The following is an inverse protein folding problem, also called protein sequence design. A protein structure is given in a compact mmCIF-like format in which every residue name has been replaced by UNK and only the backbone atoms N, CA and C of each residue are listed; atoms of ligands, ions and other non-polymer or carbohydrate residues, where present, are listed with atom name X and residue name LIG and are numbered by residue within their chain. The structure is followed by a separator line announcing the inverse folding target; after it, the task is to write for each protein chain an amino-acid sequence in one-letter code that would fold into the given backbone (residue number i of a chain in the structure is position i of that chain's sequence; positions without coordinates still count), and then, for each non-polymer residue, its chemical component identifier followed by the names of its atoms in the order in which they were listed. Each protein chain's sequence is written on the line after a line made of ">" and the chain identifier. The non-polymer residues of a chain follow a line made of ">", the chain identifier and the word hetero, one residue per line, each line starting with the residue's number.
data_IF_499048000923
#
_entry.id   IF_499048000923
#
_cell.length_a   1.000
_cell.length_b   1.000
_cell.length_c   1.000
_cell.angle_alpha   90.00
_cell.angle_beta   90.00
_cell.angle_gamma   90.00
#
_symmetry.space_group_name_H-M   'P 1'
#
loop_
_entity.id
_entity.type
_entity.pdbx_description
1 polymer ?
#
# COMPACT_ATOMS: atom_id res chain seq x y z
N UNK A 1 62.80 -1.30 13.08
CA UNK A 1 62.73 -0.95 11.89
C UNK A 1 62.60 -1.71 10.99
N UNK A 2 60.99 -1.46 10.14
CA UNK A 2 61.03 -1.87 8.93
C UNK A 2 60.44 -3.45 8.54
N UNK A 3 59.20 -3.90 8.46
CA UNK A 3 59.08 -4.27 7.21
C UNK A 3 57.38 -4.36 7.32
N UNK A 4 56.59 -4.44 5.66
CA UNK A 4 55.41 -3.72 5.54
C UNK A 4 54.70 -5.14 4.71
N UNK A 5 53.65 -6.07 5.33
CA UNK A 5 52.63 -7.06 4.46
C UNK A 5 51.53 -6.57 4.18
N UNK A 6 51.34 -6.43 2.97
CA UNK A 6 50.06 -6.18 1.91
C UNK A 6 49.44 -8.03 1.96
N UNK A 7 48.07 -7.89 1.25
CA UNK A 7 47.53 -8.74 0.38
C UNK A 7 47.35 -10.22 1.30
N UNK A 8 45.95 -10.33 1.21
CA UNK A 8 45.21 -10.96 0.41
C UNK A 8 43.64 -11.40 0.78
N UNK A 9 42.81 -11.43 -0.07
CA UNK A 9 41.36 -12.09 -0.48
C UNK A 9 41.43 -13.36 -0.84
N UNK A 10 40.77 -14.42 -0.12
CA UNK A 10 39.91 -15.04 -1.52
C UNK A 10 38.80 -15.82 -0.58
N UNK A 11 37.91 -15.41 -0.89
CA UNK A 11 36.75 -16.24 -1.69
C UNK A 11 36.91 -17.78 -1.45
N UNK A 12 35.71 -18.10 -1.69
CA UNK A 12 35.02 -19.21 -1.40
C UNK A 12 34.55 -20.30 -0.28
N UNK A 13 33.93 -19.18 0.31
CA UNK A 13 32.93 -20.45 1.13
C UNK A 13 31.14 -21.16 0.66
N UNK A 14 31.26 -21.98 0.13
CA UNK A 14 30.46 -23.07 0.15
C UNK A 14 29.17 -22.33 -0.99
N UNK A 15 29.13 -22.86 -2.46
CA UNK A 15 28.08 -23.54 -2.71
C UNK A 15 27.37 -24.78 -2.41
N UNK A 16 26.38 -24.21 -1.64
CA UNK A 16 25.42 -25.32 -1.07
C UNK A 16 24.31 -25.35 -2.06
N UNK A 17 24.02 -26.13 -3.29
CA UNK A 17 22.81 -26.46 -3.83
C UNK A 17 21.90 -26.74 -2.96
N UNK A 18 21.23 -26.24 -1.95
CA UNK A 18 19.83 -26.54 -1.93
C UNK A 18 18.79 -26.02 -3.14
N UNK A 19 18.51 -27.02 -4.09
CA UNK A 19 17.77 -26.40 -4.95
C UNK A 19 16.24 -27.01 -4.01
N UNK A 20 15.58 -25.84 -3.26
CA UNK A 20 14.36 -26.11 -2.66
C UNK A 20 13.65 -25.57 -3.95
N UNK A 21 12.52 -26.04 -4.48
CA UNK A 21 11.68 -25.30 -5.11
C UNK A 21 11.12 -24.24 -4.38
N UNK A 22 10.89 -23.12 -5.18
CA UNK A 22 10.54 -21.45 -5.16
C UNK A 22 9.04 -21.88 -4.11
N UNK A 23 8.83 -21.45 -2.95
CA UNK A 23 7.30 -21.80 -2.24
C UNK A 23 6.68 -21.32 -3.70
N UNK A 24 5.19 -22.10 -3.83
CA UNK A 24 4.66 -21.12 -4.11
C UNK A 24 3.93 -19.96 -4.08
N UNK A 25 3.73 -19.19 -4.72
CA UNK A 25 2.91 -17.88 -4.66
C UNK A 25 2.19 -17.83 -3.30
N UNK A 26 2.11 -17.59 -2.06
CA UNK A 26 1.12 -17.86 -1.16
C UNK A 26 -0.28 -17.01 -1.80
N UNK A 27 -1.38 -17.92 -1.86
CA UNK A 27 -2.37 -17.57 -1.89
C UNK A 27 -3.09 -16.00 -0.84
N UNK A 28 -3.35 -15.10 -1.67
CA UNK A 28 -3.70 -13.93 -0.60
C UNK A 28 -4.62 -14.24 -0.06
N UNK A 29 -4.44 -13.84 1.15
CA UNK A 29 -4.87 -14.02 3.14
C UNK A 29 -6.41 -13.23 2.72
N UNK A 30 -7.32 -13.84 2.74
CA UNK A 30 -8.70 -13.18 3.34
C UNK A 30 -8.75 -11.61 3.62
N UNK A 31 -8.23 -11.53 4.31
CA UNK A 31 -7.59 -10.52 5.01
C UNK A 31 -6.74 -9.33 3.38
N UNK A 32 -6.24 -9.75 2.63
CA UNK A 32 -5.91 -8.95 1.39
C UNK A 32 -7.09 -8.80 0.75
N UNK A 33 -7.81 -9.90 0.61
CA UNK A 33 -8.76 -10.25 -0.22
C UNK A 33 -10.06 -8.98 0.09
N UNK A 34 -10.43 -8.71 1.33
CA UNK A 34 -11.31 -8.15 1.81
C UNK A 34 -10.51 -6.30 1.78
N UNK A 35 -9.39 -6.22 1.63
CA UNK A 35 -8.64 -5.02 1.72
C UNK A 35 -8.89 -4.31 0.48
N UNK A 36 -8.53 -5.66 -0.72
CA UNK A 36 -8.97 -4.59 -2.24
C UNK A 36 -10.19 -4.80 -2.41
N UNK A 37 -11.59 -5.32 -2.02
CA UNK A 37 -12.53 -4.95 -2.31
C UNK A 37 -13.26 -3.70 -1.02
N UNK A 38 -12.80 -3.36 -0.15
CA UNK A 38 -12.52 -1.98 0.46
C UNK A 38 -12.17 -1.00 -0.41
N UNK A 39 -10.61 -1.11 -1.40
CA UNK A 39 -10.00 -0.23 -2.06
C UNK A 39 -11.27 0.34 -3.19
N UNK A 40 -11.80 -1.45 -3.46
CA UNK A 40 -12.48 -1.34 -5.37
C UNK A 40 -13.91 0.23 -4.79
N UNK A 41 -14.39 -0.16 -3.10
CA UNK A 41 -15.52 0.07 -2.83
C UNK A 41 -15.52 1.93 -2.73
N UNK A 42 -14.02 2.18 -2.07
CA UNK A 42 -13.84 3.54 -2.12
C UNK A 42 -13.52 4.16 -3.30
N UNK A 43 -12.57 3.72 -4.37
CA UNK A 43 -12.53 4.54 -5.45
C UNK A 43 -13.99 4.67 -6.44
N UNK A 44 -14.96 3.52 -5.91
CA UNK A 44 -15.93 3.69 -6.98
C UNK A 44 -16.83 5.04 -6.08
N UNK A 45 -17.05 4.86 -4.62
CA UNK A 45 -17.76 5.94 -4.12
C UNK A 45 -17.27 7.41 -4.15
N UNK A 46 -15.69 7.74 -4.15
CA UNK A 46 -14.90 8.69 -4.56
C UNK A 46 -14.87 9.27 -6.11
N UNK A 47 -14.96 8.22 -7.20
CA UNK A 47 -15.57 8.27 -8.29
C UNK A 47 -17.16 9.26 -8.97
N UNK A 48 -18.05 8.70 -7.63
CA UNK A 48 -19.32 9.13 -7.73
C UNK A 48 -19.48 10.44 -7.11
N UNK A 49 -18.32 11.05 -6.21
CA UNK A 49 -18.14 12.12 -5.62
C UNK A 49 -17.00 13.28 -6.93
N UNK A 50 -16.98 12.62 -7.92
CA UNK A 50 -16.50 13.71 -8.75
C UNK A 50 -14.49 13.67 -8.17
N UNK A 51 -14.44 12.85 -7.57
CA UNK A 51 -12.85 12.55 -7.27
C UNK A 51 -11.93 12.49 -7.87
N UNK A 52 -10.87 12.71 -7.98
CA UNK A 52 -9.47 12.00 -9.10
C UNK A 52 -8.93 10.77 -8.97
N UNK A 53 -9.73 9.94 -9.86
CA UNK A 53 -8.96 8.50 -8.68
C UNK A 53 -8.36 7.79 -10.60
N UNK A 54 -7.82 8.46 -11.44
CA UNK A 54 -7.48 8.56 -12.63
C UNK A 54 -6.21 7.76 -12.06
N UNK A 55 -5.33 6.72 -12.72
CA UNK A 55 -4.41 5.55 -12.38
C UNK A 55 -4.41 4.69 -11.33
N UNK A 56 -5.85 4.77 -10.37
CA UNK A 56 -5.97 4.18 -9.21
C UNK A 56 -6.38 2.78 -9.38
N UNK A 57 -5.62 1.89 -9.25
CA UNK A 57 -6.12 0.57 -9.36
C UNK A 57 -6.47 -0.14 -7.62
N UNK A 58 -7.47 -0.60 -7.55
CA UNK A 58 -7.57 -1.27 -6.14
C UNK A 58 -6.68 -2.58 -6.04
N UNK A 59 -6.35 -3.06 -6.93
CA UNK A 59 -5.38 -4.23 -7.10
C UNK A 59 -3.93 -4.23 -6.71
N UNK A 60 -3.74 -2.67 -6.89
CA UNK A 60 -2.38 -2.15 -6.50
C UNK A 60 -2.44 -1.66 -4.83
N UNK A 61 -3.98 -1.69 -4.40
CA UNK A 61 -3.66 -1.62 -2.93
C UNK A 61 -2.57 -2.25 -2.02
N UNK A 62 -2.11 -1.25 -0.74
CA UNK A 62 -1.24 -1.66 -0.22
C UNK A 62 -1.77 -1.73 1.17
N UNK A 63 -1.95 -2.72 1.98
CA UNK A 63 -2.32 -3.19 3.48
C UNK A 63 -1.24 -2.50 4.15
N UNK A 64 -1.51 -1.73 5.14
CA UNK A 64 -0.73 -0.95 5.92
C UNK A 64 -1.04 -0.60 7.24
N UNK A 65 -1.10 0.53 8.38
CA UNK A 65 -1.08 0.23 9.88
C UNK A 65 -2.15 1.16 9.71
N UNK A 66 -2.84 1.85 10.35
CA UNK A 66 -3.82 2.86 10.39
C UNK A 66 -2.88 4.18 10.36
N UNK A 67 -1.66 4.44 11.24
CA UNK A 67 -1.29 5.47 11.36
C UNK A 67 -0.66 6.17 9.87
N UNK A 68 -0.53 5.14 9.11
CA UNK A 68 0.42 5.06 7.75
C UNK A 68 -0.73 5.15 6.98
N UNK A 69 -1.89 4.56 7.06
CA UNK A 69 -2.79 5.42 6.47
C UNK A 69 -3.45 6.70 6.52
N UNK A 70 -3.96 6.96 7.51
CA UNK A 70 -3.70 8.47 7.89
C UNK A 70 -3.08 9.15 7.39
N UNK A 71 -1.73 9.31 7.96
CA UNK A 71 -0.67 9.90 7.09
C UNK A 71 -0.77 10.17 5.80
N UNK A 72 -1.19 9.03 5.45
CA UNK A 72 -0.63 9.05 3.28
C UNK A 72 0.37 8.49 2.79
N UNK A 73 0.10 8.90 2.10
CA UNK A 73 1.27 9.02 0.68
C UNK A 73 1.91 10.06 0.45
N UNK A 74 3.17 10.42 0.39
CA UNK A 74 4.00 11.30 0.14
C UNK A 74 3.21 11.80 -1.55
N UNK A 75 3.59 12.84 -2.27
CA UNK A 75 3.48 13.13 -3.43
C UNK A 75 4.18 12.44 -4.61
N UNK A 76 3.36 11.54 -5.67
CA UNK A 76 4.15 10.94 -6.27
C UNK A 76 3.25 11.30 -7.41
N UNK A 77 4.09 10.74 -9.09
CA UNK A 77 3.64 10.63 -10.16
C UNK A 77 2.43 10.00 -10.25
N UNK A 78 2.00 8.90 -9.59
CA UNK A 78 1.10 8.19 -9.32
C UNK A 78 -0.27 8.52 -8.30
N UNK A 79 -1.10 7.81 -8.79
CA UNK A 79 -2.18 7.12 -7.63
C UNK A 79 -1.72 6.12 -6.83
N UNK A 80 -1.77 6.60 -5.38
CA UNK A 80 -1.82 5.36 -4.69
C UNK A 80 -2.57 5.60 -3.67
N UNK A 81 -2.58 4.05 -3.27
CA UNK A 81 -4.18 3.15 -2.26
C UNK A 81 -3.35 2.73 -0.96
N UNK A 82 -3.47 3.17 0.30
CA UNK A 82 -3.12 2.42 1.22
C UNK A 82 -4.76 2.26 2.05
N UNK A 83 -4.83 0.60 2.32
CA UNK A 83 -5.57 0.47 3.30
C UNK A 83 -5.35 0.01 4.58
N UNK A 84 -5.89 0.49 6.04
CA UNK A 84 -5.55 -0.05 7.15
C UNK A 84 -7.03 -0.89 7.47
N UNK A 85 -6.76 -2.08 8.34
CA UNK A 85 -7.90 -2.70 9.13
C UNK A 85 -8.32 -1.65 10.36
N UNK A 86 -9.30 -1.01 10.91
CA UNK A 86 -9.46 -0.41 12.43
C UNK A 86 -9.54 -1.40 13.11
N UNK A 87 -9.23 -0.89 14.89
CA UNK A 87 -9.79 -2.24 15.45
C UNK A 87 -11.43 -2.21 15.93
N UNK A 88 -12.20 -1.05 15.53
CA UNK A 88 -13.38 -1.83 15.14
C UNK A 88 -14.07 -2.25 14.06
N UNK A 89 -12.63 -3.20 13.56
CA UNK A 89 -13.08 -3.77 12.01
C UNK A 89 -14.04 -3.28 11.00
N UNK A 90 -13.40 -1.62 11.27
CA UNK A 90 -13.99 -1.01 9.62
C UNK A 90 -12.83 -0.92 9.08
N UNK A 91 -12.61 -0.50 7.43
CA UNK A 91 -11.25 -0.63 7.06
C UNK A 91 -11.19 1.29 6.74
N UNK A 92 -10.11 1.72 6.88
CA UNK A 92 -9.11 3.00 6.31
C UNK A 92 -8.99 2.72 4.85
N UNK A 93 -9.56 3.58 3.90
CA UNK A 93 -8.75 3.33 2.39
C UNK A 93 -8.13 5.46 2.19
N UNK A 94 -6.83 5.10 2.35
CA UNK A 94 -6.42 6.90 1.63
C UNK A 94 -6.08 6.14 0.55
N UNK A 95 -6.83 7.15 -0.38
CA UNK A 95 -6.75 7.36 -1.63
C UNK A 95 -5.69 8.84 -2.13
N UNK A 96 -4.91 8.53 -2.82
CA UNK A 96 -3.79 9.94 -3.04
C UNK A 96 -4.36 9.99 -4.68
N UNK A 97 -4.87 11.18 -5.08
CA UNK A 97 -5.21 11.24 -6.28
C UNK A 97 -3.30 11.92 -7.22
N UNK A 98 -2.95 11.20 -8.30
CA UNK A 98 -2.16 12.48 -9.08
C UNK A 98 -1.90 13.48 -9.06
N UNK A 99 -2.70 14.55 -8.78
CA UNK A 99 -3.43 16.19 -8.62
C UNK A 99 -2.11 16.59 -8.03
N UNK A 100 -1.64 17.26 -8.24
CA UNK A 100 -0.81 18.48 -7.50
C UNK A 100 -1.00 18.69 -5.86
N UNK A 101 -0.21 18.64 -4.84
CA UNK A 101 -0.42 18.23 -3.74
C UNK A 101 -0.75 19.65 -2.99
N UNK A 102 -1.40 20.84 -4.03
CA UNK A 102 -1.29 22.58 -4.01
C UNK A 102 -3.07 21.71 -3.92
N UNK A 103 -3.65 21.26 -4.40
CA UNK A 103 -5.02 20.77 -4.64
C UNK A 103 -5.87 20.52 -3.37
N UNK A 104 -7.04 21.23 -2.96
CA UNK A 104 -8.23 20.37 -2.00
C UNK A 104 -8.77 19.23 -2.61
N UNK A 105 -8.80 17.83 -1.94
CA UNK A 105 -9.00 16.98 -2.38
C UNK A 105 -7.47 16.00 -3.43
N UNK A 106 -6.52 16.62 -2.99
CA UNK A 106 -5.16 16.04 -3.32
C UNK A 106 -5.40 14.10 -2.88
N UNK A 107 -5.77 14.18 -1.64
CA UNK A 107 -6.27 12.71 -0.52
C UNK A 107 -7.25 13.21 -0.46
N UNK A 108 -7.56 11.51 -0.23
CA UNK A 108 -9.11 11.19 0.15
C UNK A 108 -9.10 10.32 1.19
N UNK A 109 -9.72 10.50 2.59
CA UNK A 109 -9.46 9.02 3.53
C UNK A 109 -11.28 8.61 3.44
N UNK A 110 -11.05 7.51 3.09
CA UNK A 110 -12.47 6.62 3.17
C UNK A 110 -12.82 5.72 4.08
N UNK A 111 -13.68 5.78 4.76
CA UNK A 111 -14.04 4.69 6.07
C UNK A 111 -15.34 3.62 5.18
N UNK A 112 -14.78 2.64 5.01
CA UNK A 112 -15.62 1.47 4.63
C UNK A 112 -15.71 0.51 5.73
N UNK A 113 -17.06 0.44 5.51
CA UNK A 113 -17.95 -0.47 6.52
C UNK A 113 -17.25 -2.06 6.44
N UNK A 114 -17.15 -2.80 8.40
CA UNK A 114 -16.82 -4.27 8.18
C UNK A 114 -16.88 -5.38 6.61
N UNK A 115 -16.05 -5.92 6.53
CA UNK A 115 -16.61 -6.83 5.45
C UNK A 115 -16.36 -6.67 3.85
N UNK A 116 -16.20 -4.96 3.72
CA UNK A 116 -16.54 -4.32 2.62
C UNK A 116 -18.45 -4.28 2.34
N UNK A 117 -18.77 -3.98 2.84
CA UNK A 117 -20.35 -3.76 2.73
C UNK A 117 -20.76 -2.67 2.48
N UNK A 118 -20.17 -1.60 2.67
CA UNK A 118 -20.13 0.20 2.46
C UNK A 118 -19.72 0.82 2.63
N UNK A 119 -19.99 1.85 2.54
CA UNK A 119 -19.22 3.40 2.82
C UNK A 119 -19.45 4.19 4.01
N UNK A 120 -18.79 4.29 4.88
CA UNK A 120 -19.49 4.83 6.19
C UNK A 120 -19.50 6.41 5.84
N UNK A 121 -18.00 7.06 5.87
CA UNK A 121 -17.80 8.35 5.74
C UNK A 121 -16.58 8.33 3.99
N UNK A 122 -16.65 9.83 3.93
CA UNK A 122 -15.35 10.45 3.05
C UNK A 122 -15.11 11.38 3.68
N UNK A 123 -13.76 11.69 4.12
CA UNK A 123 -13.19 12.90 4.80
C UNK A 123 -12.06 13.62 3.40
N UNK A 124 -11.97 14.73 3.28
CA UNK A 124 -10.95 15.25 2.14
C UNK A 124 -10.21 15.77 2.78
N UNK A 125 -8.73 15.71 2.38
CA UNK A 125 -7.47 16.08 2.99
C UNK A 125 -6.56 16.85 1.87
N UNK A 126 -5.60 17.45 2.32
CA UNK A 126 -4.56 18.28 1.40
C UNK A 126 -3.47 17.39 1.23
#
# INVERSE_FOLDING_TARGET
>A
MTRPIARWIPLLAALSAGCAPAPPPAAPTAEEVTAKKAASMALTALLNRKFDVQGCDASEARVVQEAEARAGTPQGERCAILVARRSDRTWLVAVRSSLSSASVGAQALVTVLPEAEGVGAIEYTR
#
